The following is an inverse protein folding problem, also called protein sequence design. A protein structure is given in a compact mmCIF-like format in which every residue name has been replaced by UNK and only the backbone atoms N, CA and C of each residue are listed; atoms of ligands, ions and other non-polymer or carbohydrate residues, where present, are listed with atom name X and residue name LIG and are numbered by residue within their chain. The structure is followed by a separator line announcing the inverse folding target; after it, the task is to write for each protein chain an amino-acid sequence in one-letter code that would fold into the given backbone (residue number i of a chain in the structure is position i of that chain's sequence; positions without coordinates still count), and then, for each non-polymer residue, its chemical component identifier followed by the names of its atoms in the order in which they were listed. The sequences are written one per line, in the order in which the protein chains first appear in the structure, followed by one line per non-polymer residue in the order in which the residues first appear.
data_IF_441251561966
#
_entry.id   IF_441251561966
#
_cell.length_a   1.000
_cell.length_b   1.000
_cell.length_c   1.000
_cell.angle_alpha   90.00
_cell.angle_beta   90.00
_cell.angle_gamma   90.00
#
_symmetry.space_group_name_H-M   'P 1'
#
loop_
_entity.id
_entity.type
_entity.pdbx_description
1 polymer ?
#
# COMPACT_ATOMS: atom_id res chain seq x y z
N UNK A 1 30.38 56.64 -40.79
CA UNK A 1 29.43 56.41 -40.85
C UNK A 1 28.03 56.51 -39.88
N UNK A 2 27.90 57.19 -38.97
CA UNK A 2 26.29 57.50 -38.85
C UNK A 2 25.10 56.94 -38.26
N UNK A 3 25.22 56.59 -36.70
CA UNK A 3 23.56 57.21 -36.39
C UNK A 3 22.62 56.03 -36.63
N UNK A 4 21.49 56.00 -35.32
CA UNK A 4 22.07 56.54 -33.61
C UNK A 4 20.31 55.33 -33.17
N UNK A 5 20.64 55.30 -31.89
CA UNK A 5 19.76 55.30 -30.87
C UNK A 5 18.45 55.48 -31.32
N UNK A 6 17.17 55.00 -30.20
CA UNK A 6 16.18 55.42 -29.44
C UNK A 6 15.81 54.47 -28.89
N UNK A 7 15.63 54.96 -27.88
CA UNK A 7 14.50 53.96 -26.79
C UNK A 7 13.47 54.56 -26.18
N UNK A 8 12.54 53.19 -25.58
CA UNK A 8 11.78 53.89 -24.65
C UNK A 8 10.54 52.85 -24.92
N UNK A 9 10.15 51.70 -23.78
CA UNK A 9 9.33 51.94 -22.61
C UNK A 9 8.11 52.04 -22.26
N UNK A 10 7.24 51.29 -21.70
CA UNK A 10 6.08 51.10 -21.17
C UNK A 10 4.56 51.24 -21.79
N UNK A 11 3.53 49.86 -21.30
CA UNK A 11 3.21 49.19 -20.12
C UNK A 11 2.48 48.12 -20.26
N UNK A 12 2.14 47.53 -18.94
CA UNK A 12 1.12 46.65 -18.01
C UNK A 12 0.21 45.92 -19.54
N UNK A 13 0.47 44.56 -19.35
CA UNK A 13 -1.01 44.10 -18.75
C UNK A 13 -0.46 42.72 -18.34
N UNK A 14 -0.59 42.56 -16.89
CA UNK A 14 -0.57 41.21 -16.09
C UNK A 14 -1.94 40.44 -16.45
N UNK A 15 -2.41 40.05 -17.63
CA UNK A 15 -3.17 38.92 -16.98
C UNK A 15 -2.74 37.64 -16.14
N UNK A 16 -3.40 37.65 -14.60
CA UNK A 16 -3.61 36.78 -13.92
C UNK A 16 -4.09 35.62 -14.73
N UNK A 17 -3.81 34.74 -15.16
CA UNK A 17 -4.84 33.19 -15.47
C UNK A 17 -4.67 32.92 -14.73
N UNK A 18 -5.57 33.32 -13.17
CA UNK A 18 -5.50 32.38 -11.84
C UNK A 18 -6.07 30.64 -12.41
N UNK A 19 -5.23 29.97 -11.95
CA UNK A 19 -5.31 28.59 -12.70
C UNK A 19 -5.89 28.03 -11.00
N UNK A 20 -7.01 27.54 -11.39
CA UNK A 20 -8.08 27.27 -10.62
C UNK A 20 -7.66 25.72 -9.71
N UNK A 21 -6.38 25.21 -9.02
CA UNK A 21 -6.46 23.85 -8.89
C UNK A 21 -8.09 23.45 -8.20
N UNK A 22 -7.76 21.88 -8.68
CA UNK A 22 -9.00 21.44 -8.32
C UNK A 22 -8.87 21.02 -7.14
N UNK A 23 -9.91 21.09 -5.91
CA UNK A 23 -9.77 20.99 -4.40
C UNK A 23 -9.58 19.29 -4.34
N UNK A 24 -8.51 19.30 -3.82
CA UNK A 24 -7.25 18.31 -2.97
C UNK A 24 -8.30 17.80 -1.69
N UNK A 25 -8.72 16.76 -1.71
CA UNK A 25 -8.97 16.66 -0.20
C UNK A 25 -10.42 16.94 0.32
N UNK A 26 -11.18 16.42 -0.18
CA UNK A 26 -12.83 16.82 1.20
C UNK A 26 -13.02 15.58 2.26
N UNK A 27 -12.30 14.47 2.66
CA UNK A 27 -11.88 13.64 3.44
C UNK A 27 -11.34 14.79 5.02
N UNK A 28 -10.31 15.23 4.27
CA UNK A 28 -9.48 16.35 5.26
C UNK A 28 -10.11 17.34 6.01
N UNK A 29 -10.78 17.79 5.01
CA UNK A 29 -12.16 18.49 5.41
C UNK A 29 -13.19 17.93 6.30
N UNK A 30 -13.95 17.08 5.90
CA UNK A 30 -14.54 15.62 7.06
C UNK A 30 -14.22 15.66 8.13
N UNK A 31 -12.86 15.34 8.41
CA UNK A 31 -11.71 14.60 9.66
C UNK A 31 -11.88 15.95 10.56
N UNK A 32 -11.77 17.45 10.02
CA UNK A 32 -11.20 18.60 11.27
C UNK A 32 -12.78 19.02 11.63
N UNK A 33 -14.17 19.00 10.92
CA UNK A 33 -15.59 19.32 11.20
C UNK A 33 -15.78 18.19 12.68
N UNK A 34 -15.05 16.75 13.14
CA UNK A 34 -15.47 16.59 14.40
C UNK A 34 -14.70 16.92 15.45
N UNK A 35 -14.37 17.80 15.83
CA UNK A 35 -12.93 18.58 16.72
C UNK A 35 -13.84 19.34 17.41
N UNK A 36 -14.67 18.89 17.98
CA UNK A 36 -15.51 20.04 18.90
C UNK A 36 -16.23 19.43 19.94
N UNK A 37 -15.15 18.66 20.96
CA UNK A 37 -15.95 18.44 22.63
C UNK A 37 -16.50 17.04 22.50
N UNK A 38 -16.25 16.21 23.14
CA UNK A 38 -16.86 15.55 24.79
C UNK A 38 -15.89 14.76 25.53
N UNK A 39 -16.16 15.10 26.75
CA UNK A 39 -15.03 15.22 28.12
C UNK A 39 -14.65 13.59 28.29
N UNK A 40 -13.36 13.11 28.86
CA UNK A 40 -12.82 12.21 29.54
C UNK A 40 -13.90 11.85 30.94
N UNK A 41 -14.64 10.64 31.02
CA UNK A 41 -14.11 9.83 32.59
C UNK A 41 -14.17 8.45 32.58
N UNK A 42 -13.90 7.68 33.54
CA UNK A 42 -13.81 5.97 32.98
C UNK A 42 -14.62 5.60 34.31
N UNK A 43 -14.94 3.98 34.30
CA UNK A 43 -15.49 3.06 34.67
C UNK A 43 -16.68 2.84 34.42
N UNK A 44 -17.01 1.65 33.66
CA UNK A 44 -18.01 0.63 34.42
C UNK A 44 -17.75 -0.99 34.32
N UNK A 45 -17.24 -1.93 34.83
CA UNK A 45 -17.12 -3.36 34.98
C UNK A 45 -18.40 -4.06 34.63
N UNK A 46 -17.68 -5.16 34.01
CA UNK A 46 -17.94 -6.57 34.40
C UNK A 46 -18.72 -7.65 32.70
N UNK A 47 -17.49 -8.63 32.76
CA UNK A 47 -18.78 -9.89 32.54
C UNK A 47 -19.68 -10.06 31.45
N UNK A 48 -18.67 -10.83 30.04
CA UNK A 48 -19.55 -12.28 30.27
C UNK A 48 -18.85 -12.58 29.06
N UNK A 49 -18.27 -14.22 29.19
CA UNK A 49 -17.82 -15.36 28.55
C UNK A 49 -18.74 -16.18 27.72
N UNK A 50 -18.26 -16.58 26.48
CA UNK A 50 -18.31 -17.67 26.08
C UNK A 50 -18.03 -17.76 24.68
N UNK A 51 -16.64 -18.61 24.79
CA UNK A 51 -16.68 -20.08 24.19
C UNK A 51 -16.97 -20.37 22.39
N UNK A 52 -15.57 -20.66 22.05
CA UNK A 52 -15.41 -21.32 20.78
C UNK A 52 -13.84 -21.72 21.15
N UNK A 53 -13.41 -22.78 21.99
CA UNK A 53 -13.28 -24.10 20.87
C UNK A 53 -12.50 -24.16 19.85
N UNK A 54 -11.17 -24.99 20.30
CA UNK A 54 -10.13 -25.45 19.28
C UNK A 54 -11.24 -26.30 18.94
N UNK A 55 -10.83 -26.71 17.63
CA UNK A 55 -10.89 -27.91 16.84
C UNK A 55 -10.31 -27.81 15.33
N UNK A 56 -9.04 -28.09 15.48
CA UNK A 56 -8.20 -28.29 14.24
C UNK A 56 -8.26 -29.26 13.40
N UNK A 57 -9.21 -29.24 11.99
CA UNK A 57 -8.96 -30.52 11.04
C UNK A 57 -8.37 -29.67 9.81
N UNK A 58 -6.85 -30.47 9.35
CA UNK A 58 -6.41 -30.14 8.45
C UNK A 58 -6.92 -30.68 7.03
N UNK A 59 -7.54 -30.65 6.17
CA UNK A 59 -7.72 -30.66 4.47
C UNK A 59 -6.71 -31.39 4.05
N UNK A 60 -6.22 -32.66 3.66
CA UNK A 60 -5.37 -33.11 2.38
C UNK A 60 -5.83 -31.97 1.55
N UNK A 61 -4.56 -31.03 0.98
CA UNK A 61 -4.49 -30.62 -0.64
C UNK A 61 -4.31 -31.53 -1.77
N UNK A 62 -5.59 -31.97 -2.59
CA UNK A 62 -5.10 -32.51 -3.73
C UNK A 62 -4.35 -31.49 -4.54
N UNK A 63 -3.38 -31.40 -5.22
CA UNK A 63 -2.26 -30.92 -6.08
C UNK A 63 -3.26 -30.98 -7.93
N UNK A 64 -4.68 -30.39 -7.69
CA UNK A 64 -5.01 -29.94 -8.90
C UNK A 64 -4.67 -28.47 -8.94
N UNK A 65 -3.66 -28.67 -10.07
CA UNK A 65 -2.97 -27.44 -10.22
C UNK A 65 -3.75 -26.19 -10.58
N UNK A 66 -4.27 -25.56 -9.91
CA UNK A 66 -5.35 -24.22 -10.16
C UNK A 66 -4.18 -23.16 -10.91
N UNK A 67 -4.36 -22.42 -11.61
CA UNK A 67 -3.31 -21.63 -12.38
C UNK A 67 -3.51 -20.21 -11.70
N UNK A 68 -3.22 -19.97 -10.30
CA UNK A 68 -3.14 -18.74 -9.83
C UNK A 68 -1.67 -17.78 -10.33
N UNK A 69 -2.35 -16.67 -11.05
CA UNK A 69 -0.97 -15.44 -11.03
C UNK A 69 -0.73 -15.04 -9.84
N UNK A 70 0.66 -15.39 -10.32
CA UNK A 70 1.71 -15.14 -9.22
C UNK A 70 1.98 -13.87 -9.56
N UNK A 71 1.27 -12.80 -8.31
CA UNK A 71 1.95 -11.60 -8.58
C UNK A 71 2.87 -10.92 -7.79
N UNK A 72 3.19 -11.65 -6.97
CA UNK A 72 4.41 -11.55 -6.20
C UNK A 72 5.70 -12.95 -5.81
N UNK A 73 6.54 -13.21 -6.49
CA UNK A 73 7.67 -14.28 -6.51
C UNK A 73 8.63 -13.62 -5.28
N UNK A 74 8.37 -14.70 -4.34
CA UNK A 74 9.55 -14.88 -3.18
C UNK A 74 10.05 -16.00 -3.47
N UNK A 75 11.70 -15.57 -2.51
CA UNK A 75 12.75 -16.40 -2.53
C UNK A 75 12.54 -17.60 -2.00
N UNK A 76 13.10 -18.40 -1.88
CA UNK A 76 13.13 -19.98 -0.73
C UNK A 76 13.76 -19.03 0.39
N UNK A 77 13.09 -19.93 1.56
CA UNK A 77 13.56 -19.86 3.05
C UNK A 77 15.11 -20.00 3.08
N UNK A 78 15.93 -21.06 2.40
CA UNK A 78 17.17 -21.22 2.16
C UNK A 78 18.37 -20.38 2.09
N UNK A 79 17.64 -19.92 0.69
CA UNK A 79 18.41 -18.92 -0.05
C UNK A 79 17.83 -17.42 0.45
N UNK A 80 17.22 -17.37 1.02
CA UNK A 80 16.31 -15.90 1.79
C UNK A 80 17.83 -15.77 3.08
N UNK A 81 18.30 -17.15 3.86
CA UNK A 81 18.49 -17.13 4.37
C UNK A 81 20.26 -16.40 4.40
N UNK A 82 20.66 -17.22 3.71
CA UNK A 82 22.43 -17.35 3.04
C UNK A 82 22.59 -15.91 2.96
N UNK A 83 21.48 -15.28 1.83
CA UNK A 83 21.65 -14.01 1.39
C UNK A 83 21.32 -12.69 2.51
N UNK A 84 20.83 -13.33 3.45
CA UNK A 84 20.60 -12.31 4.66
C UNK A 84 21.84 -12.27 5.36
N UNK A 85 22.65 -13.49 5.62
CA UNK A 85 24.54 -13.76 6.24
C UNK A 85 25.15 -12.68 5.54
N UNK A 86 25.10 -12.89 4.00
CA UNK A 86 25.62 -12.15 3.08
C UNK A 86 25.46 -10.81 3.32
N UNK A 87 24.45 -10.19 3.37
CA UNK A 87 23.76 -8.95 3.79
C UNK A 87 24.40 -8.30 4.83
N UNK A 88 24.40 -9.24 6.28
CA UNK A 88 24.14 -8.81 7.29
C UNK A 88 26.44 -8.74 7.47
N UNK A 89 27.38 -9.39 6.80
CA UNK A 89 28.69 -9.44 6.91
C UNK A 89 28.88 -8.19 6.38
N UNK A 90 28.54 -7.96 5.00
CA UNK A 90 28.59 -6.25 4.60
C UNK A 90 27.91 -5.36 4.83
N UNK A 91 27.23 -4.87 5.94
CA UNK A 91 26.16 -4.06 6.30
C UNK A 91 26.99 -2.75 6.24
N UNK A 92 27.84 -2.58 6.50
CA UNK A 92 28.91 -1.17 6.76
C UNK A 92 29.56 -1.26 5.60
N UNK A 93 29.48 -1.96 4.36
CA UNK A 93 30.49 -1.68 3.08
C UNK A 93 30.16 -0.58 2.55
N UNK A 94 30.90 -0.29 1.78
CA UNK A 94 30.66 0.75 0.74
C UNK A 94 30.13 0.23 -0.32
N UNK A 95 29.43 1.26 -1.61
CA UNK A 95 28.94 0.67 -2.85
C UNK A 95 29.50 0.12 -3.65
N UNK A 96 31.01 0.14 -3.84
CA UNK A 96 32.18 -0.31 -4.88
C UNK A 96 32.47 -2.04 -3.92
N UNK A 97 32.70 -1.84 -2.84
CA UNK A 97 32.84 -2.91 -1.94
C UNK A 97 32.05 -4.02 -1.53
N UNK A 98 30.78 -3.72 -1.56
CA UNK A 98 29.70 -4.23 -1.17
C UNK A 98 29.34 -5.31 -3.09
N UNK A 99 29.37 -4.14 -4.21
CA UNK A 99 29.14 -4.81 -5.26
C UNK A 99 30.63 -5.92 -5.77
N UNK A 100 31.68 -5.62 -5.28
CA UNK A 100 32.65 -6.49 -5.46
C UNK A 100 32.70 -7.94 -4.69
N UNK A 101 32.37 -7.52 -3.64
CA UNK A 101 32.18 -9.02 -2.68
C UNK A 101 30.14 -9.95 -3.12
N UNK A 102 29.86 -8.91 -3.66
CA UNK A 102 28.46 -9.73 -4.62
C UNK A 102 28.74 -10.56 -5.24
N UNK A 103 29.58 -9.61 -6.16
CA UNK A 103 30.06 -10.49 -7.27
C UNK A 103 30.87 -12.19 -6.99
N UNK A 104 31.66 -12.18 -6.15
CA UNK A 104 32.58 -13.36 -5.50
C UNK A 104 31.49 -13.72 -4.76
N UNK A 105 30.45 -13.57 -3.85
CA UNK A 105 29.64 -14.46 -3.34
C UNK A 105 28.83 -15.40 -4.26
N UNK A 106 28.39 -14.41 -5.50
CA UNK A 106 27.52 -15.18 -6.65
C UNK A 106 28.12 -16.40 -7.02
N UNK A 107 29.45 -15.97 -7.22
CA UNK A 107 30.36 -16.99 -8.09
C UNK A 107 30.66 -18.22 -7.24
N UNK A 108 30.47 -17.68 -5.38
CA UNK A 108 31.23 -19.27 -4.37
C UNK A 108 29.93 -19.83 -3.96
N UNK A 109 28.54 -19.27 -4.39
CA UNK A 109 27.34 -19.86 -4.32
C UNK A 109 26.40 -20.12 -5.55
N UNK A 110 27.38 -20.29 -6.91
CA UNK A 110 26.12 -20.24 -7.92
C UNK A 110 25.40 -21.47 -8.30
N UNK A 111 25.36 -22.66 -7.13
CA UNK A 111 24.32 -23.44 -6.92
C UNK A 111 23.05 -22.92 -6.55
N UNK A 112 22.89 -22.21 -4.86
CA UNK A 112 21.85 -22.26 -4.80
C UNK A 112 21.40 -20.87 -5.49
N UNK A 113 21.94 -20.06 -6.47
CA UNK A 113 22.01 -18.55 -7.19
C UNK A 113 21.40 -19.25 -8.26
N UNK A 114 22.09 -20.52 -9.07
CA UNK A 114 21.34 -21.00 -10.21
C UNK A 114 19.76 -22.14 -10.21
N UNK A 115 19.73 -22.52 -9.19
CA UNK A 115 18.08 -23.39 -8.62
C UNK A 115 17.57 -21.91 -8.19
N UNK A 116 17.61 -21.48 -7.54
CA UNK A 116 16.63 -20.40 -7.19
C UNK A 116 16.31 -19.23 -8.45
N UNK A 117 17.07 -18.95 -9.53
CA UNK A 117 17.09 -18.63 -10.84
C UNK A 117 16.38 -19.42 -11.84
N UNK A 118 16.45 -20.56 -11.35
CA UNK A 118 15.59 -21.96 -12.69
C UNK A 118 14.64 -21.57 -11.91
N UNK A 119 14.26 -22.01 -10.81
CA UNK A 119 12.72 -21.99 -9.92
C UNK A 119 12.15 -20.82 -9.84
N UNK A 120 12.56 -19.84 -9.89
CA UNK A 120 11.70 -18.37 -10.55
C UNK A 120 11.00 -18.25 -12.06
N UNK A 121 12.21 -18.87 -12.55
CA UNK A 121 11.55 -18.75 -13.95
C UNK A 121 10.46 -19.52 -14.50
N UNK A 122 10.88 -21.28 -14.07
CA UNK A 122 9.68 -21.98 -13.85
C UNK A 122 8.46 -21.62 -13.67
N UNK A 123 8.29 -20.52 -12.42
CA UNK A 123 6.93 -20.11 -12.13
C UNK A 123 6.09 -18.86 -12.77
N UNK A 124 7.53 -18.48 -14.07
CA UNK A 124 7.27 -17.41 -14.92
C UNK A 124 7.50 -16.29 -14.35
N UNK A 125 8.50 -16.14 -13.87
CA UNK A 125 9.11 -14.61 -13.61
C UNK A 125 9.59 -14.01 -14.94
N UNK A 126 9.85 -12.93 -15.28
CA UNK A 126 9.97 -12.24 -16.80
C UNK A 126 10.79 -11.29 -16.32
N UNK A 127 11.42 -10.89 -15.28
CA UNK A 127 12.16 -9.96 -15.23
C UNK A 127 13.62 -10.59 -15.01
N UNK A 128 14.14 -9.34 -14.51
CA UNK A 128 16.01 -9.91 -14.04
C UNK A 128 15.93 -10.32 -12.37
N UNK A 129 16.21 -11.66 -12.37
CA UNK A 129 16.49 -12.22 -10.61
C UNK A 129 17.58 -11.98 -10.43
N UNK A 130 18.88 -11.96 -11.17
CA UNK A 130 20.03 -11.56 -10.11
C UNK A 130 19.82 -9.89 -9.94
N UNK A 131 19.45 -9.15 -10.46
CA UNK A 131 19.27 -7.27 -9.67
C UNK A 131 18.14 -7.65 -8.59
N UNK A 132 17.29 -8.36 -8.97
CA UNK A 132 16.04 -8.72 -8.00
C UNK A 132 16.73 -8.92 -6.65
N UNK A 133 17.76 -10.51 -6.40
CA UNK A 133 18.21 -10.43 -5.45
C UNK A 133 19.61 -9.45 -5.15
N UNK A 134 20.31 -8.94 -5.61
CA UNK A 134 21.13 -7.60 -5.39
C UNK A 134 20.65 -6.71 -4.82
N UNK A 135 19.55 -6.28 -5.00
CA UNK A 135 18.51 -5.26 -4.47
C UNK A 135 17.87 -5.58 -3.52
N UNK A 136 17.46 -7.06 -3.18
CA UNK A 136 17.31 -7.69 -2.41
C UNK A 136 18.32 -7.17 -0.75
N UNK A 137 19.04 -8.22 -0.48
CA UNK A 137 20.16 -8.34 0.00
C UNK A 137 20.91 -6.63 0.04
N UNK A 138 20.97 -6.12 -0.89
CA UNK A 138 21.92 -4.25 -0.50
C UNK A 138 21.25 -3.24 0.45
N UNK A 139 19.51 -3.58 0.01
CA UNK A 139 18.54 -2.03 0.20
C UNK A 139 17.69 -2.89 1.50
N UNK A 140 17.22 -4.32 1.36
CA UNK A 140 16.21 -4.87 2.27
C UNK A 140 17.25 -5.79 3.74
N UNK A 141 17.76 -6.49 3.07
CA UNK A 141 18.49 -7.59 4.27
C UNK A 141 19.38 -6.94 4.81
N UNK A 142 20.69 -5.86 4.42
CA UNK A 142 21.43 -4.58 5.27
C UNK A 142 20.31 -4.44 5.79
N UNK A 143 19.73 -3.72 5.95
CA UNK A 143 18.41 -2.38 6.68
C UNK A 143 17.92 -3.43 7.85
N UNK A 144 17.63 -4.42 7.61
CA UNK A 144 16.54 -5.67 8.64
C UNK A 144 16.99 -5.40 9.65
N UNK A 145 16.53 -5.54 10.67
CA UNK A 145 16.84 -5.64 11.89
C UNK A 145 16.75 -6.86 12.58
N UNK A 146 17.61 -8.00 13.46
CA UNK A 146 17.91 -8.80 13.89
C UNK A 146 16.56 -8.79 15.28
N UNK A 147 16.26 -7.78 16.03
CA UNK A 147 15.63 -7.97 16.88
C UNK A 147 13.93 -8.06 16.64
N UNK A 148 13.53 -8.65 17.29
CA UNK A 148 12.03 -9.70 16.73
C UNK A 148 11.24 -8.35 17.88
N UNK A 149 10.73 -7.31 17.41
CA UNK A 149 9.60 -6.31 17.85
C UNK A 149 8.98 -7.03 18.57
N UNK A 150 8.88 -7.30 19.68
CA UNK A 150 7.29 -7.59 20.34
C UNK A 150 6.23 -7.73 19.84
N UNK A 151 5.63 -9.01 19.54
CA UNK A 151 4.12 -9.04 19.12
C UNK A 151 3.17 -7.72 19.24
N UNK A 152 3.17 -6.57 18.10
CA UNK A 152 2.08 -5.43 18.66
C UNK A 152 0.77 -6.16 18.90
N UNK A 153 -0.13 -5.80 20.24
CA UNK A 153 -1.67 -6.40 20.31
C UNK A 153 -2.23 -6.11 19.15
N UNK A 154 -2.73 -7.43 18.21
CA UNK A 154 -3.73 -6.83 17.56
C UNK A 154 -4.74 -6.22 18.13
N UNK A 155 -4.82 -5.00 16.81
CA UNK A 155 -6.50 -3.69 17.09
C UNK A 155 -7.68 -4.78 16.67
N UNK A 156 -8.46 -4.42 17.63
CA UNK A 156 -10.02 -5.05 17.12
C UNK A 156 -10.50 -4.79 15.97
N UNK A 157 -10.26 -5.74 15.29
CA UNK A 157 -11.18 -5.59 14.02
C UNK A 157 -12.81 -4.89 13.56
N UNK A 158 -12.49 -4.15 12.90
CA UNK A 158 -14.05 -3.12 12.66
C UNK A 158 -14.19 -3.29 10.60
N UNK A 159 -15.28 -4.20 11.14
CA UNK A 159 -15.69 -4.22 9.42
C UNK A 159 -16.10 -2.74 9.22
N UNK A 160 -16.47 -2.49 7.42
CA UNK A 160 -16.76 -1.49 7.10
C UNK A 160 -18.50 -1.54 6.47
N UNK A 161 -19.24 -0.58 6.88
CA UNK A 161 -21.00 -0.81 6.62
C UNK A 161 -21.18 -1.31 5.64
N UNK A 162 -22.28 -1.71 5.22
CA UNK A 162 -22.94 -2.83 4.27
C UNK A 162 -23.19 -1.31 3.49
N UNK A 163 -23.75 -0.31 3.71
CA UNK A 163 -24.34 0.31 3.22
C UNK A 163 -23.63 1.36 2.16
N UNK A 164 -21.80 1.56 2.86
CA UNK A 164 -20.96 2.27 2.21
C UNK A 164 -20.44 0.97 1.09
N UNK A 165 -20.57 -0.12 1.17
CA UNK A 165 -19.41 -1.34 0.62
C UNK A 165 -20.67 -1.02 -0.91
N UNK A 166 -22.15 -1.22 -0.82
CA UNK A 166 -22.47 -0.94 -1.65
C UNK A 166 -22.87 0.80 -2.75
N UNK A 167 -22.62 1.82 -2.00
CA UNK A 167 -22.49 2.53 -2.81
C UNK A 167 -20.90 2.76 -3.19
N UNK A 168 -20.02 2.02 -2.92
CA UNK A 168 -18.99 2.29 -3.19
C UNK A 168 -18.82 1.27 -5.20
N UNK A 169 -19.95 -0.16 -4.54
CA UNK A 169 -19.62 -0.91 -5.68
C UNK A 169 -20.61 -0.24 -6.85
N UNK A 170 -21.90 0.54 -6.85
CA UNK A 170 -22.94 1.09 -7.73
C UNK A 170 -21.70 2.21 -8.41
N UNK A 171 -21.34 3.35 -7.65
CA UNK A 171 -20.17 4.24 -8.37
C UNK A 171 -19.39 3.61 -8.96
N UNK A 172 -18.53 2.49 -8.42
CA UNK A 172 -17.83 1.89 -9.63
C UNK A 172 -18.20 1.14 -10.86
N UNK A 173 -19.46 0.50 -10.34
CA UNK A 173 -20.11 -0.32 -11.93
C UNK A 173 -19.96 1.28 -12.94
N UNK A 174 -21.13 2.27 -12.40
CA UNK A 174 -21.12 3.03 -13.65
C UNK A 174 -20.39 3.85 -14.27
N UNK A 175 -19.14 3.77 -13.58
CA UNK A 175 -18.06 4.17 -13.90
C UNK A 175 -17.01 3.40 -14.87
N UNK A 176 -16.76 2.48 -14.47
CA UNK A 176 -15.46 1.39 -15.22
C UNK A 176 -15.47 1.12 -16.51
N UNK A 177 -16.72 1.68 -16.87
CA UNK A 177 -17.10 1.73 -18.25
C UNK A 177 -16.15 2.96 -19.36
N UNK A 178 -15.73 3.78 -18.47
CA UNK A 178 -14.95 4.99 -18.95
C UNK A 178 -13.73 4.91 -19.07
N UNK A 179 -13.23 5.18 -20.26
CA UNK A 179 -11.80 5.10 -21.18
C UNK A 179 -10.87 5.24 -20.18
N UNK A 180 -11.18 6.61 -19.23
CA UNK A 180 -10.08 7.08 -18.88
C UNK A 180 -9.78 6.83 -16.80
N UNK A 181 -10.92 5.70 -16.48
CA UNK A 181 -11.36 5.08 -15.45
C UNK A 181 -10.34 4.79 -14.79
N UNK A 182 -9.74 5.67 -13.64
CA UNK A 182 -8.37 5.27 -12.95
C UNK A 182 -9.18 5.44 -11.41
N UNK A 183 -8.87 4.22 -10.42
CA UNK A 183 -9.66 3.93 -9.08
C UNK A 183 -8.82 5.21 -8.07
N UNK A 184 -7.90 6.18 -8.46
CA UNK A 184 -7.45 7.07 -7.82
C UNK A 184 -8.25 8.20 -7.74
N UNK A 185 -8.80 8.36 -9.33
CA UNK A 185 -9.54 9.57 -9.59
C UNK A 185 -11.00 9.05 -8.94
N UNK A 186 -11.55 8.27 -9.75
CA UNK A 186 -12.64 7.73 -9.06
C UNK A 186 -12.97 7.82 -7.46
N UNK A 187 -11.90 7.41 -7.06
CA UNK A 187 -12.51 6.89 -5.19
C UNK A 187 -12.26 8.45 -5.06
N UNK A 188 -11.45 9.60 -5.66
CA UNK A 188 -11.81 11.41 -4.72
C UNK A 188 -13.21 11.40 -5.52
N UNK A 189 -13.78 11.23 -5.96
CA UNK A 189 -15.11 11.44 -7.60
C UNK A 189 -15.81 10.76 -6.25
N UNK A 190 -15.54 9.82 -6.43
CA UNK A 190 -16.85 8.95 -4.86
C UNK A 190 -17.06 10.02 -3.30
N UNK A 191 -15.43 10.38 -2.82
CA UNK A 191 -16.18 11.39 -2.04
C UNK A 191 -15.96 12.76 -1.84
N UNK A 192 -16.81 13.14 -3.27
CA UNK A 192 -17.58 14.27 -3.51
C UNK A 192 -18.70 14.26 -3.26
N UNK A 193 -19.23 12.78 -4.03
CA UNK A 193 -20.22 12.60 -4.22
C UNK A 193 -21.08 11.97 -3.35
N UNK A 194 -20.56 11.21 -1.92
CA UNK A 194 -21.08 10.27 -1.04
C UNK A 194 -20.89 10.96 0.24
N UNK A 195 -20.70 12.06 0.52
CA UNK A 195 -20.40 13.04 2.38
C UNK A 195 -20.67 12.27 3.27
N UNK A 196 -21.85 12.44 3.15
CA UNK A 196 -22.78 12.15 4.00
C UNK A 196 -22.52 10.38 4.80
N UNK A 197 -22.60 9.72 3.92
CA UNK A 197 -22.38 8.37 4.07
C UNK A 197 -20.89 8.39 4.33
N UNK A 198 -19.78 9.00 4.16
CA UNK A 198 -18.31 8.80 4.69
C UNK A 198 -18.70 9.22 6.36
N UNK A 199 -19.40 10.38 6.47
CA UNK A 199 -19.66 10.94 7.79
C UNK A 199 -20.38 10.14 8.80
N UNK A 200 -21.42 9.38 8.50
CA UNK A 200 -21.72 8.71 9.11
C UNK A 200 -20.78 7.36 9.06
N UNK A 201 -20.13 6.64 7.95
CA UNK A 201 -18.78 5.86 8.57
C UNK A 201 -17.86 6.61 9.48
N UNK A 202 -17.42 7.47 9.57
CA UNK A 202 -16.48 7.87 10.06
C UNK A 202 -16.74 8.22 11.69
N UNK A 203 -18.04 8.43 11.95
CA UNK A 203 -18.64 8.85 13.22
C UNK A 203 -18.85 7.39 13.89
N UNK A 204 -18.78 6.28 13.25
CA UNK A 204 -19.32 4.72 13.63
C UNK A 204 -17.86 4.33 14.05
N UNK A 205 -17.15 4.85 13.23
CA UNK A 205 -15.17 4.05 12.81
C UNK A 205 -15.05 4.66 14.45
N UNK A 206 -15.25 6.17 14.59
CA UNK A 206 -14.56 6.42 16.06
C UNK A 206 -15.23 6.35 17.38
N UNK A 207 -16.79 5.88 17.00
CA UNK A 207 -17.46 5.53 18.38
C UNK A 207 -16.93 4.06 18.68
N UNK A 208 -16.19 3.17 17.74
CA UNK A 208 -15.70 1.68 17.76
C UNK A 208 -14.46 1.87 18.60
N UNK A 209 -13.60 3.09 18.73
CA UNK A 209 -12.40 3.33 19.30
C UNK A 209 -11.52 3.50 18.21
N UNK A 210 -11.66 3.43 16.96
CA UNK A 210 -10.88 4.03 15.84
C UNK A 210 -10.94 5.69 15.57
N UNK A 211 -9.90 6.27 16.01
CA UNK A 211 -9.68 7.66 16.17
C UNK A 211 -8.80 8.29 15.22
N UNK A 212 -7.67 7.51 14.88
CA UNK A 212 -6.83 8.14 13.97
C UNK A 212 -7.35 8.33 12.75
N UNK A 213 -7.26 9.66 12.21
CA UNK A 213 -7.45 10.16 10.97
C UNK A 213 -7.31 9.40 9.58
N UNK A 214 -5.78 9.34 9.50
CA UNK A 214 -4.89 8.56 8.66
C UNK A 214 -5.79 7.10 8.42
N UNK A 215 -6.01 6.01 9.52
CA UNK A 215 -5.77 5.13 9.65
C UNK A 215 -7.39 5.20 8.59
N UNK A 216 -8.38 5.85 8.89
CA UNK A 216 -9.63 5.72 8.41
C UNK A 216 -9.80 6.51 7.15
N UNK A 217 -8.81 7.09 6.74
CA UNK A 217 -9.14 7.72 5.31
C UNK A 217 -8.66 6.26 4.48
N UNK A 218 -7.46 6.00 5.28
CA UNK A 218 -6.49 4.52 4.36
C UNK A 218 -7.16 3.50 4.32
N UNK A 219 -8.30 3.01 5.14
CA UNK A 219 -9.03 1.88 5.42
C UNK A 219 -10.34 2.33 4.19
N UNK A 220 -10.70 3.39 3.92
CA UNK A 220 -11.89 3.68 3.28
C UNK A 220 -11.56 3.90 1.89
N UNK A 221 -10.61 4.29 1.49
CA UNK A 221 -9.63 4.07 -0.06
C UNK A 221 -9.16 2.88 0.12
N UNK A 222 -8.03 1.80 0.68
CA UNK A 222 -8.35 1.02 0.56
C UNK A 222 -9.38 -0.54 0.30
N UNK A 223 -10.24 -0.12 0.94
CA UNK A 223 -11.91 -1.17 0.70
C UNK A 223 -11.91 -0.77 -0.80
N UNK A 224 -12.17 0.71 -1.20
CA UNK A 224 -12.50 1.16 -2.61
C UNK A 224 -12.15 0.48 -4.01
N UNK A 225 -10.53 0.80 -3.23
CA UNK A 225 -9.64 -0.23 -4.65
C UNK A 225 -9.53 -1.54 -4.43
N UNK A 226 -9.68 -2.31 -3.37
CA UNK A 226 -9.93 -3.52 -3.28
C UNK A 226 -10.94 -4.12 -4.52
N UNK A 227 -12.64 -3.17 -3.79
CA UNK A 227 -13.71 -3.60 -4.53
C UNK A 227 -13.57 -3.20 -6.06
N UNK A 228 -13.02 -2.08 -6.94
CA UNK A 228 -12.30 -1.75 -7.79
C UNK A 228 -11.83 -3.13 -8.67
N UNK A 229 -11.02 -3.56 -7.78
CA UNK A 229 -9.81 -5.04 -8.44
C UNK A 229 -10.74 -6.15 -8.17
N UNK A 230 -11.55 -6.49 -7.68
CA UNK A 230 -12.60 -7.46 -7.71
C UNK A 230 -13.48 -7.03 -8.95
N UNK A 231 -14.59 -6.23 -9.04
CA UNK A 231 -15.46 -6.04 -10.06
C UNK A 231 -14.40 -5.92 -11.55
N UNK A 232 -13.31 -5.45 -11.30
CA UNK A 232 -12.43 -5.31 -13.00
C UNK A 232 -12.23 -6.77 -13.56
N UNK A 233 -12.23 -7.59 -12.48
CA UNK A 233 -11.42 -8.99 -12.20
C UNK A 233 -12.94 -10.01 -13.02
N UNK A 234 -13.97 -9.28 -12.68
CA UNK A 234 -15.50 -10.36 -12.91
C UNK A 234 -16.44 -9.99 -14.01
N UNK A 235 -15.92 -8.69 -14.30
CA UNK A 235 -16.31 -8.21 -15.83
C UNK A 235 -15.10 -8.55 -16.91
#
# INVERSE_FOLDING_TARGET
MTNGTTTNSGSNDKHQSTSTEPAKYNMDLLLIANNSSIIRNPNDDNEERRLYRDDCESPRSNNDSINVSIYRYKFTDEFTNEMYTFSKVHQYDHRKDFKEAWNIWVEENDGIVKDEIKRLTEMGYDGDILDKMFKSARYYFRKKSTEKNEPQARRTYIGTQKELLEAMDEHIMDNIVKSDYKPSNAFNEFCQENIQLLQEEVSRLCKCGFTDKNDIKSKVKKTYKNRYFIISKNN
#
